data_IF_625798266572
#
_entry.id   IF_625798266572
#
_cell.length_a   1.000
_cell.length_b   1.000
_cell.length_c   1.000
_cell.angle_alpha   90.00
_cell.angle_beta   90.00
_cell.angle_gamma   90.00
#
_symmetry.space_group_name_H-M   'P 1'
#
loop_
_entity.id
_entity.type
_entity.pdbx_description
1 polymer ?
#
# COMPACT_ATOMS: atom_id res chain seq x y z
N UNK A 1 -1.36 18.72 -13.71
CA UNK A 1 -1.32 17.34 -14.30
C UNK A 1 -2.30 16.42 -13.72
N UNK A 2 -2.72 16.15 -14.52
CA UNK A 2 -2.86 14.41 -14.16
C UNK A 2 -2.33 13.59 -14.24
N UNK A 3 -2.66 12.35 -12.73
CA UNK A 3 -1.73 11.31 -12.35
C UNK A 3 -2.64 10.41 -12.80
N UNK A 4 -1.75 9.60 -13.63
CA UNK A 4 -2.59 8.14 -15.11
C UNK A 4 -1.99 7.13 -13.79
N UNK A 5 -3.19 6.40 -14.00
CA UNK A 5 -3.00 5.06 -13.57
C UNK A 5 -3.86 3.99 -14.14
N UNK A 6 -2.76 2.69 -14.35
CA UNK A 6 -3.34 1.55 -15.00
C UNK A 6 -3.95 0.52 -14.10
N UNK A 7 -4.95 -0.39 -14.77
CA UNK A 7 -5.46 -0.90 -13.82
C UNK A 7 -4.56 -2.40 -13.44
N UNK A 8 -5.07 -2.92 -12.33
CA UNK A 8 -4.19 -3.93 -11.62
C UNK A 8 -3.76 -5.34 -12.81
N UNK A 9 -2.73 -5.77 -12.32
CA UNK A 9 -2.31 -6.92 -13.83
C UNK A 9 -2.66 -8.14 -12.78
N UNK A 10 -3.44 -7.99 -11.47
CA UNK A 10 -4.22 -9.60 -11.39
C UNK A 10 -5.60 -9.18 -10.83
N UNK A 11 -6.45 -10.14 -10.25
CA UNK A 11 -8.04 -10.21 -10.11
C UNK A 11 -7.88 -10.29 -8.56
N UNK A 12 -6.82 -11.25 -7.94
CA UNK A 12 -6.66 -11.47 -6.59
C UNK A 12 -6.21 -10.00 -5.67
N UNK A 13 -5.03 -9.64 -6.15
CA UNK A 13 -4.31 -8.52 -5.38
C UNK A 13 -4.56 -7.39 -6.52
N UNK A 14 -5.03 -6.63 -5.88
CA UNK A 14 -6.21 -4.97 -7.11
C UNK A 14 -5.31 -3.82 -6.29
N UNK A 15 -4.72 -3.47 -7.71
CA UNK A 15 -4.35 -1.92 -7.32
C UNK A 15 -5.19 -0.80 -7.80
N UNK A 16 -5.56 -0.18 -7.05
CA UNK A 16 -6.19 1.03 -7.43
C UNK A 16 -5.68 2.57 -6.99
N UNK A 17 -6.44 3.44 -7.43
CA UNK A 17 -6.07 4.79 -7.19
C UNK A 17 -6.72 5.22 -5.80
N UNK A 18 -6.29 5.48 -5.03
CA UNK A 18 -7.32 6.14 -3.76
C UNK A 18 -8.49 6.65 -4.11
N UNK A 19 -9.35 6.39 -3.22
CA UNK A 19 -11.03 7.35 -3.31
C UNK A 19 -11.15 6.93 -2.25
N UNK A 20 -11.11 8.46 -1.37
CA UNK A 20 -12.00 7.85 -0.15
C UNK A 20 -13.61 7.99 0.03
N UNK A 21 -14.02 7.42 -0.82
CA UNK A 21 -15.76 6.79 -0.88
C UNK A 21 -15.41 5.49 -0.90
N UNK A 22 -14.18 4.63 -1.61
CA UNK A 22 -13.81 3.31 -1.80
C UNK A 22 -13.20 3.13 -0.32
N UNK A 23 -12.65 3.92 -0.05
CA UNK A 23 -11.11 3.43 1.70
C UNK A 23 -11.38 4.63 2.39
N UNK A 24 -12.92 4.36 2.95
CA UNK A 24 -12.75 5.55 4.14
C UNK A 24 -12.06 5.21 5.20
N UNK A 25 -11.55 4.49 5.45
CA UNK A 25 -10.68 4.12 6.64
C UNK A 25 -9.46 4.64 6.36
N UNK A 26 -8.57 5.01 5.50
CA UNK A 26 -7.29 6.14 4.97
C UNK A 26 -7.74 6.97 4.88
N UNK A 27 -9.05 7.54 5.20
CA UNK A 27 -9.50 9.35 5.13
C UNK A 27 -8.65 10.26 6.19
N UNK A 28 -8.53 9.22 7.33
CA UNK A 28 -8.20 9.45 8.52
C UNK A 28 -6.76 9.95 8.84
N UNK A 29 -5.84 9.73 7.62
CA UNK A 29 -4.41 9.21 7.47
C UNK A 29 -3.67 10.61 6.85
N UNK A 30 -4.73 11.33 5.62
CA UNK A 30 -4.65 12.18 5.07
C UNK A 30 -5.28 13.64 5.81
N UNK A 31 -6.09 13.18 6.83
CA UNK A 31 -6.71 14.92 7.98
C UNK A 31 -5.34 15.24 8.76
N UNK A 32 -5.10 16.42 8.64
CA UNK A 32 -4.34 17.37 9.49
C UNK A 32 -4.04 16.51 10.98
N UNK A 33 -3.55 16.34 11.29
CA UNK A 33 -3.45 15.46 12.48
C UNK A 33 -3.10 16.37 13.32
N UNK A 34 -4.07 16.50 15.06
CA UNK A 34 -3.60 16.75 15.91
C UNK A 34 -3.09 16.05 16.67
N UNK A 35 -2.05 17.47 17.49
CA UNK A 35 -1.35 16.25 19.00
C UNK A 35 -1.41 15.18 19.00
N UNK A 36 -3.06 15.26 19.61
CA UNK A 36 -3.82 14.18 20.21
C UNK A 36 -4.74 13.03 19.41
N UNK A 37 -4.48 13.27 17.93
CA UNK A 37 -4.53 12.06 17.15
C UNK A 37 -4.01 10.38 17.61
N UNK A 38 -4.33 9.60 17.92
CA UNK A 38 -3.59 8.43 17.77
C UNK A 38 -3.21 7.77 16.31
N UNK A 39 -3.44 8.80 15.60
CA UNK A 39 -2.84 8.05 14.28
C UNK A 39 -2.05 9.69 14.13
N UNK A 40 -1.29 10.61 14.40
CA UNK A 40 -0.26 10.80 13.83
C UNK A 40 0.93 10.77 13.71
N UNK A 41 1.18 9.25 13.98
CA UNK A 41 2.43 8.92 13.52
C UNK A 41 2.00 7.94 11.93
N UNK A 42 1.22 8.24 11.68
CA UNK A 42 0.55 7.43 10.31
C UNK A 42 0.04 9.02 9.82
N UNK A 43 0.25 9.95 10.05
CA UNK A 43 -0.40 11.09 9.51
C UNK A 43 0.50 11.23 8.06
N UNK A 44 0.41 12.06 6.79
CA UNK A 44 0.38 11.69 6.10
C UNK A 44 0.13 13.26 5.32
N UNK A 45 0.93 13.58 4.68
CA UNK A 45 0.57 15.18 3.56
C UNK A 45 -0.72 15.04 2.91
N UNK A 46 -1.78 15.98 3.18
CA UNK A 46 -3.49 15.95 2.60
C UNK A 46 -2.52 15.79 0.93
N UNK A 47 -1.97 16.15 0.31
CA UNK A 47 -1.60 16.54 -0.94
C UNK A 47 -0.58 15.13 -1.79
N UNK A 48 -0.63 14.40 -0.69
CA UNK A 48 -0.46 12.78 -1.13
C UNK A 48 -1.69 12.26 -1.14
N UNK A 49 -2.74 12.69 -0.93
CA UNK A 49 -4.22 11.58 -1.10
C UNK A 49 -4.40 11.84 -2.67
N UNK A 50 -4.15 12.50 -3.26
CA UNK A 50 -4.28 12.52 -4.84
C UNK A 50 -3.67 11.34 -5.82
N UNK A 51 -2.21 11.16 -5.44
CA UNK A 51 -1.33 10.47 -5.93
C UNK A 51 -1.04 9.28 -4.89
N UNK A 52 -1.80 9.05 -3.72
CA UNK A 52 -1.44 7.60 -3.04
C UNK A 52 -2.80 6.82 -4.16
N UNK A 53 -2.08 5.53 -3.85
CA UNK A 53 -2.64 3.70 -4.83
C UNK A 53 -3.03 3.01 -3.81
N UNK A 54 -4.03 2.14 -3.29
CA UNK A 54 -4.43 1.20 -2.32
C UNK A 54 -4.19 -0.14 -3.27
N UNK A 55 -3.47 -1.22 -2.53
CA UNK A 55 -3.41 -2.73 -2.80
C UNK A 55 -4.28 -3.21 -1.92
N UNK A 56 -5.18 -3.93 -2.46
CA UNK A 56 -6.27 -4.56 -1.60
C UNK A 56 -5.99 -6.33 -2.46
N UNK A 57 -6.12 -7.09 -1.51
CA UNK A 57 -5.84 -8.78 -1.40
C UNK A 57 -7.52 -8.66 -1.68
N UNK A 58 -8.15 -8.74 -2.19
CA UNK A 58 -9.74 -9.74 -2.65
C UNK A 58 -9.59 -11.34 -2.60
N UNK A 59 -8.21 -12.30 -2.74
CA UNK A 59 -8.51 -13.16 -2.48
C UNK A 59 -8.86 -13.70 -0.77
N UNK A 60 -9.41 -14.93 -0.52
CA UNK A 60 -9.84 -15.41 0.84
C UNK A 60 -8.44 -15.91 1.68
N UNK A 61 -7.41 -15.59 1.24
CA UNK A 61 -6.18 -16.42 1.84
C UNK A 61 -5.06 -14.86 1.78
N UNK A 62 -4.41 -15.30 2.68
CA UNK A 62 -3.26 -14.03 3.20
C UNK A 62 -2.08 -14.38 1.82
N UNK A 63 -1.50 -13.20 1.72
CA UNK A 63 -0.42 -12.89 0.69
C UNK A 63 1.06 -13.04 2.31
N UNK A 64 1.45 -14.08 1.51
CA UNK A 64 3.46 -14.60 2.41
C UNK A 64 4.33 -14.04 1.66
N UNK A 65 4.38 -13.80 0.74
CA UNK A 65 5.11 -13.15 -0.35
C UNK A 65 5.06 -12.20 -1.78
N UNK A 66 5.31 -11.32 -1.68
CA UNK A 66 4.71 -10.86 -2.90
C UNK A 66 6.12 -9.54 -3.44
N UNK A 67 6.29 -9.89 -4.68
CA UNK A 67 7.19 -9.09 -5.84
C UNK A 67 6.40 -8.69 -6.79
N UNK A 68 6.45 -6.85 -6.84
CA UNK A 68 6.17 -6.86 -7.63
C UNK A 68 6.90 -5.50 -8.59
N UNK A 69 6.27 -4.85 -9.40
CA UNK A 69 7.23 -3.60 -10.28
C UNK A 69 6.48 -2.32 -10.30
N UNK A 70 6.78 -1.38 -10.02
CA UNK A 70 6.63 0.37 -10.41
C UNK A 70 6.97 0.85 -11.36
N UNK A 71 6.39 0.90 -12.45
CA UNK A 71 6.70 1.25 -13.60
C UNK A 71 5.93 2.65 -13.79
N UNK A 72 6.94 3.48 -13.76
CA UNK A 72 6.61 4.81 -13.31
C UNK A 72 7.33 6.02 -14.48
N UNK A 73 6.53 6.91 -14.27
CA UNK A 73 7.10 8.31 -15.64
C UNK A 73 7.06 9.06 -14.94
N UNK A 74 7.66 9.87 -14.81
CA UNK A 74 8.26 11.48 -14.20
C UNK A 74 7.61 12.70 -15.45
N UNK A 75 7.18 13.82 -14.90
CA UNK A 75 7.14 14.81 -15.78
C UNK A 75 8.13 15.25 -16.56
N UNK A 76 9.40 15.02 -16.32
CA UNK A 76 10.14 15.07 -17.53
C UNK A 76 10.31 14.01 -18.73
N UNK A 77 9.40 12.97 -18.77
CA UNK A 77 9.32 12.02 -19.30
C UNK A 77 10.03 10.43 -19.28
N UNK A 78 11.17 10.79 -18.24
CA UNK A 78 11.66 9.84 -17.75
C UNK A 78 10.93 8.74 -17.17
N UNK A 79 10.90 7.52 -18.19
CA UNK A 79 10.66 6.17 -17.09
C UNK A 79 11.66 5.29 -15.75
N UNK A 80 11.27 5.35 -14.98
CA UNK A 80 12.34 4.18 -14.04
C UNK A 80 11.50 3.17 -13.50
N UNK A 81 12.17 2.05 -13.30
CA UNK A 81 11.39 0.90 -12.75
C UNK A 81 11.75 0.82 -11.24
N UNK A 82 11.18 0.15 -10.48
CA UNK A 82 11.23 -0.06 -9.07
C UNK A 82 10.43 -0.86 -8.54
N UNK A 83 11.37 -2.38 -8.22
CA UNK A 83 11.11 -3.59 -7.96
C UNK A 83 11.19 -3.47 -6.21
N UNK A 84 9.62 -4.23 -5.65
CA UNK A 84 9.28 -4.00 -4.52
C UNK A 84 8.95 -5.59 -4.03
N UNK A 85 10.08 -5.97 -2.99
CA UNK A 85 10.04 -7.38 -2.55
C UNK A 85 9.62 -7.55 -1.13
N UNK A 86 8.61 -8.38 -0.68
CA UNK A 86 8.29 -8.35 0.22
C UNK A 86 7.90 -10.14 0.98
N UNK A 87 8.57 -10.24 2.17
CA UNK A 87 8.43 -11.79 2.30
C UNK A 87 7.94 -11.90 3.86
N UNK A 88 7.20 -12.14 4.32
CA UNK A 88 6.15 -12.49 5.88
C UNK A 88 7.29 -13.49 6.81
N UNK A 89 8.26 -14.12 6.80
CA UNK A 89 8.64 -14.95 6.97
C UNK A 89 9.92 -14.34 8.12
N UNK A 90 9.61 -14.46 9.71
CA UNK A 90 10.62 -14.09 10.57
C UNK A 90 10.77 -16.00 11.45
N UNK A 91 11.83 -15.97 12.03
CA UNK A 91 12.39 -17.23 12.59
C UNK A 91 11.37 -17.78 13.60
N UNK A 92 10.31 -18.23 13.62
CA UNK A 92 8.83 -18.83 14.42
C UNK A 92 7.95 -17.94 14.23
N UNK A 93 8.13 -16.86 13.43
CA UNK A 93 6.72 -16.05 13.32
C UNK A 93 6.48 -15.83 12.26
N UNK A 94 5.12 -16.36 11.72
CA UNK A 94 4.09 -16.03 10.10
C UNK A 94 3.91 -14.41 10.48
N UNK A 95 4.34 -13.62 9.60
CA UNK A 95 3.51 -12.24 9.52
C UNK A 95 2.99 -12.08 7.63
N UNK A 96 2.10 -11.97 7.72
CA UNK A 96 1.02 -11.65 6.37
C UNK A 96 1.61 -10.80 6.07
N UNK A 97 2.29 -10.39 4.89
CA UNK A 97 2.83 -9.53 3.87
C UNK A 97 1.29 -8.28 3.62
N UNK A 98 0.34 -8.93 3.09
CA UNK A 98 -1.06 -8.07 3.01
C UNK A 98 -1.96 -9.40 3.45
N UNK A 99 -3.08 -9.28 4.23
CA UNK A 99 -4.03 -10.16 5.09
C UNK A 99 -5.23 -10.62 3.68
N UNK A 100 -5.83 -11.60 4.03
CA UNK A 100 -6.99 -11.64 3.24
C UNK A 100 -7.89 -10.55 3.51
N UNK A 101 -8.93 -9.87 2.17
CA UNK A 101 -9.31 -8.60 2.33
C UNK A 101 -9.22 -7.65 3.62
N UNK A 102 -7.85 -7.42 3.24
CA UNK A 102 -7.01 -6.59 4.02
C UNK A 102 -6.58 -5.49 2.81
N UNK A 103 -6.48 -4.52 2.80
CA UNK A 103 -5.58 -3.68 2.26
C UNK A 103 -4.67 -2.64 2.41
N UNK A 104 -3.61 -1.99 1.31
CA UNK A 104 -2.51 -0.89 2.16
C UNK A 104 -2.83 0.29 1.25
N UNK A 105 -2.49 1.48 1.86
CA UNK A 105 -2.47 2.27 1.04
C UNK A 105 -0.79 2.70 1.15
N UNK A 106 -0.12 2.89 -0.13
CA UNK A 106 0.95 3.31 -0.69
C UNK A 106 1.11 4.55 -0.71
N UNK A 107 1.64 5.66 -0.41
CA UNK A 107 2.29 6.86 -0.72
C UNK A 107 3.45 7.14 -0.64
N UNK A 108 3.82 8.30 -1.35
CA UNK A 108 5.07 8.90 -0.80
C UNK A 108 5.75 8.63 0.66
N UNK A 109 5.24 9.02 1.03
CA UNK A 109 5.67 9.50 2.75
C UNK A 109 5.47 7.93 3.37
N UNK A 110 4.61 7.21 3.14
CA UNK A 110 4.87 5.43 3.75
C UNK A 110 3.75 4.53 3.08
N UNK A 111 3.79 3.68 3.24
CA UNK A 111 2.92 2.68 3.15
C UNK A 111 2.03 2.06 4.44
N UNK A 112 0.77 1.97 4.73
CA UNK A 112 -0.14 2.01 6.24
C UNK A 112 -0.65 1.09 5.40
N UNK A 113 -0.99 -0.17 6.10
CA UNK A 113 -1.98 -1.22 5.91
C UNK A 113 -3.49 -0.75 7.17
N UNK A 114 -4.73 -0.61 6.33
CA UNK A 114 -5.82 -1.01 7.14
C UNK A 114 -6.32 -1.45 8.40
N UNK A 115 -5.95 -2.41 8.78
CA UNK A 115 -5.79 -3.01 9.81
C UNK A 115 -4.99 -2.90 10.91
N UNK A 116 -3.86 -1.97 10.42
CA UNK A 116 -2.88 -1.24 11.22
C UNK A 116 -3.66 -0.24 12.17
N UNK A 117 -4.33 0.86 11.42
CA UNK A 117 -4.86 2.12 11.37
C UNK A 117 -5.94 1.52 12.11
N UNK A 118 -6.72 0.31 11.91
CA UNK A 118 -8.00 0.06 12.73
C UNK A 118 -7.43 -0.52 13.91
N UNK A 119 -6.20 -0.98 14.07
CA UNK A 119 -5.59 -1.29 15.55
C UNK A 119 -5.44 -0.18 16.43
N UNK A 120 -4.54 1.15 16.06
CA UNK A 120 -4.27 2.42 16.67
C UNK A 120 -5.32 2.82 16.81
N UNK A 121 -6.62 2.66 15.73
CA UNK A 121 -7.98 3.49 16.25
C UNK A 121 -8.46 3.25 17.68
N UNK A 122 -8.52 1.58 18.12
CA UNK A 122 -8.64 1.00 18.74
C UNK A 122 -8.10 0.76 20.47
N UNK A 123 -7.06 1.31 19.92
CA UNK A 123 -5.73 1.74 21.62
C UNK A 123 -5.41 1.05 21.60
N UNK A 124 -5.08 0.80 20.15
CA UNK A 124 -3.47 -0.39 20.06
C UNK A 124 -2.33 0.52 19.71
N UNK A 125 -1.47 -0.23 20.48
CA UNK A 125 0.25 0.67 20.13
C UNK A 125 0.71 0.47 18.57
N UNK A 126 1.43 1.70 18.68
CA UNK A 126 2.19 2.19 17.51
C UNK A 126 3.74 1.61 16.91
N UNK A 127 3.71 0.51 17.37
CA UNK A 127 4.98 -0.01 16.94
C UNK A 127 5.28 -0.88 15.87
N UNK A 128 5.60 -0.52 14.60
CA UNK A 128 6.29 -1.11 13.34
C UNK A 128 5.21 -0.88 12.27
N UNK A 129 4.00 -0.09 12.12
CA UNK A 129 3.62 -0.58 10.97
C UNK A 129 3.63 0.55 9.73
N UNK A 130 4.24 0.84 9.85
CA UNK A 130 5.13 2.10 8.41
C UNK A 130 6.46 1.21 7.16
N UNK A 131 6.35 0.71 6.11
CA UNK A 131 6.97 0.31 5.14
C UNK A 131 7.58 1.49 4.72
N UNK A 132 8.71 2.26 4.50
CA UNK A 132 9.52 2.73 3.52
C UNK A 132 8.82 3.80 3.06
N UNK A 133 9.68 5.07 2.64
CA UNK A 133 9.12 5.91 1.16
C UNK A 133 9.04 5.61 0.51
N UNK A 134 7.87 5.29 -0.81
CA UNK A 134 7.62 5.17 -2.07
C UNK A 134 8.29 6.14 -2.52
N UNK A 135 9.27 6.57 -3.68
CA UNK A 135 9.80 7.80 -4.00
C UNK A 135 8.67 7.75 -5.25
N UNK A 136 7.44 7.78 -5.01
CA UNK A 136 6.21 8.22 -6.37
C UNK A 136 6.20 9.74 -6.26
N UNK A 137 7.98 10.54 -5.87
CA UNK A 137 7.09 12.47 -5.95
C UNK A 137 8.02 12.49 -7.32
N UNK A 138 6.81 13.05 -8.17
CA UNK A 138 7.12 13.66 -8.96
C UNK A 138 6.76 12.22 -10.22
N UNK A 139 6.04 11.28 -10.08
CA UNK A 139 5.11 10.74 -10.87
C UNK A 139 4.42 10.71 -11.26
N UNK A 140 4.13 11.23 -12.72
CA UNK A 140 2.56 11.24 -13.73
C UNK A 140 2.25 10.08 -14.34
N UNK A 141 3.06 9.00 -13.90
CA UNK A 141 2.45 8.25 -14.37
C UNK A 141 3.01 6.32 -13.79
N UNK A 142 1.70 5.95 -13.30
CA UNK A 142 2.24 4.58 -12.69
C UNK A 142 1.15 3.15 -12.96
N UNK A 143 1.94 2.54 -13.06
CA UNK A 143 1.42 0.82 -13.77
C UNK A 143 2.47 0.04 -12.94
N UNK A 144 0.98 -0.65 -11.70
CA UNK A 144 1.44 -2.13 -11.30
C UNK A 144 2.07 -3.18 -12.29
N UNK A 145 3.20 -3.82 -11.81
CA UNK A 145 2.85 -5.08 -12.66
C UNK A 145 3.58 -6.53 -11.52
N UNK A 146 2.72 -7.08 -11.73
CA UNK A 146 2.69 -8.13 -10.15
C UNK A 146 3.77 -9.22 -11.06
N UNK A 147 4.78 -9.27 -9.97
CA UNK A 147 5.82 -10.71 -10.20
C UNK A 147 5.42 -11.98 -10.19
N UNK A 148 5.06 -11.98 -8.42
CA UNK A 148 4.89 -13.17 -7.99
C UNK A 148 3.81 -12.35 -6.58
N UNK A 149 2.95 -13.47 -6.45
CA UNK A 149 2.26 -13.62 -5.33
C UNK A 149 2.31 -15.02 -4.46
N UNK A 150 2.77 -15.02 -2.90
CA UNK A 150 2.40 -16.60 -2.71
C UNK A 150 1.70 -16.63 -1.50
N UNK A 151 0.35 -17.20 -1.36
CA UNK A 151 -0.44 -17.56 -0.44
C UNK A 151 0.06 -18.28 0.40
N UNK A 152 -0.89 -18.55 2.16
CA UNK A 152 -0.86 -18.40 3.29
C UNK A 152 -0.48 -20.58 2.80
N UNK A 153 -1.39 -20.72 1.77
CA UNK A 153 -1.63 -22.44 1.16
C UNK A 153 -0.63 -23.00 0.69
N UNK A 154 0.64 -22.11 0.18
CA UNK A 154 1.27 -22.51 -0.98
C UNK A 154 1.21 -22.00 -2.53
N UNK A 155 -0.08 -21.69 -2.68
CA UNK A 155 -0.04 -21.31 -4.15
C UNK A 155 0.63 -20.19 -4.73
N UNK A 156 1.50 -20.30 -5.58
CA UNK A 156 1.59 -18.95 -6.38
C UNK A 156 0.37 -18.52 -7.70
N UNK A 157 0.63 -17.09 -7.86
CA UNK A 157 0.38 -16.55 -8.59
C UNK A 157 0.72 -15.24 -9.41
N UNK A 158 0.34 -15.14 -10.48
CA UNK A 158 1.74 -13.60 -11.42
C UNK A 158 0.40 -12.63 -11.65
#
# INVERSE_FOLDING_TARGET
>A
MEFTFSPSPSLEVVVSRYDSALFPRFRAIFESPSTDSPLRFLAQPPEEADRAVVMENRADKDVTALRYRWMMTFEDGNVRKRTVSSDGYMVDVYHPVLKAEDCKSICPSMTVEESFVEHVLRGGGGIGGGSGRDSLVGVTSLRPDIDMLLFADGEIAL
#
